data_IF_379648292322
#
_entry.id   IF_379648292322
#
_cell.length_a   1.000
_cell.length_b   1.000
_cell.length_c   1.000
_cell.angle_alpha   90.00
_cell.angle_beta   90.00
_cell.angle_gamma   90.00
#
_symmetry.space_group_name_H-M   'P 1'
#
loop_
_entity.id
_entity.type
_entity.pdbx_description
1 polymer ?
#
# COMPACT_ATOMS: atom_id res chain seq x y z
N UNK A 1 13.33 -8.24 -10.20
CA UNK A 1 11.98 -8.78 -9.42
C UNK A 1 12.34 -7.73 -7.78
N UNK A 2 11.33 -7.08 -7.37
CA UNK A 2 11.52 -6.83 -5.38
C UNK A 2 12.04 -7.71 -4.97
N UNK A 3 12.51 -7.74 -4.08
CA UNK A 3 12.38 -8.83 -2.26
C UNK A 3 11.56 -8.71 -1.50
N UNK A 4 11.02 -9.83 -1.28
CA UNK A 4 9.85 -9.80 -0.48
C UNK A 4 9.73 -8.88 0.62
N UNK A 5 8.40 -8.42 0.43
CA UNK A 5 8.31 -6.71 1.16
C UNK A 5 8.98 -5.91 0.76
N UNK A 6 9.91 -5.83 0.03
CA UNK A 6 10.82 -4.46 -0.39
C UNK A 6 9.89 -3.16 -0.85
N UNK A 7 10.34 -1.93 -0.26
CA UNK A 7 9.20 -0.98 -0.79
C UNK A 7 10.21 -0.42 -1.88
N UNK A 8 9.81 -0.05 -3.06
CA UNK A 8 10.42 0.61 -4.38
C UNK A 8 9.28 2.01 -4.81
N UNK A 9 9.78 3.25 -4.55
CA UNK A 9 9.37 4.10 -4.18
C UNK A 9 9.81 5.32 -5.38
N UNK A 10 8.70 5.65 -5.80
CA UNK A 10 9.07 6.95 -7.26
C UNK A 10 8.43 7.70 -6.82
N UNK A 11 9.05 8.87 -6.69
CA UNK A 11 8.64 10.24 -6.49
C UNK A 11 8.66 11.19 -7.82
N UNK A 12 7.63 11.68 -8.34
CA UNK A 12 7.21 11.90 -9.44
C UNK A 12 7.46 13.57 -9.28
N UNK A 13 7.81 14.50 -10.42
CA UNK A 13 8.14 15.71 -10.63
C UNK A 13 6.66 16.69 -10.27
N UNK A 14 5.15 15.88 -10.23
CA UNK A 14 4.35 16.75 -9.50
C UNK A 14 4.08 15.92 -8.19
N UNK A 15 5.10 15.70 -7.32
CA UNK A 15 4.63 15.30 -6.48
C UNK A 15 4.32 14.65 -5.48
N UNK A 16 3.64 13.55 -6.51
CA UNK A 16 3.01 12.33 -6.29
C UNK A 16 3.91 11.16 -5.97
N UNK A 17 3.73 10.45 -4.90
CA UNK A 17 4.83 9.34 -4.69
C UNK A 17 4.14 7.92 -5.18
N UNK A 18 4.40 7.19 -5.72
CA UNK A 18 4.13 5.75 -5.83
C UNK A 18 5.05 4.98 -4.96
N UNK A 19 4.33 4.42 -4.54
CA UNK A 19 5.00 3.06 -3.71
C UNK A 19 4.81 1.49 -4.13
N UNK A 20 5.64 0.83 -4.36
CA UNK A 20 5.40 -0.28 -5.04
C UNK A 20 6.10 -1.55 -3.91
N UNK A 21 5.35 -2.48 -3.51
CA UNK A 21 6.02 -3.73 -3.01
C UNK A 21 4.93 -5.20 -3.68
N UNK A 22 5.80 -6.34 -3.28
CA UNK A 22 6.01 -7.17 -3.85
C UNK A 22 5.76 -8.13 -2.56
N UNK A 23 4.77 -8.58 -2.42
CA UNK A 23 4.64 -9.71 -1.03
C UNK A 23 3.64 -11.33 -1.27
N UNK A 24 3.83 -11.67 -0.58
CA UNK A 24 3.51 -13.07 -0.18
C UNK A 24 3.64 -14.22 -1.30
N UNK A 25 2.61 -15.54 -1.11
CA UNK A 25 3.54 -16.75 -2.20
C UNK A 25 3.13 -16.53 -3.98
N UNK A 26 1.67 -15.62 -3.75
CA UNK A 26 1.68 -15.66 -5.09
C UNK A 26 2.04 -14.29 -5.31
N UNK A 27 3.28 -13.55 -5.18
CA UNK A 27 3.60 -12.38 -5.61
C UNK A 27 2.90 -10.80 -5.63
N UNK A 28 1.97 -11.13 -4.39
CA UNK A 28 1.22 -9.86 -5.22
C UNK A 28 1.56 -8.66 -4.88
N UNK A 29 1.55 -7.65 -6.18
CA UNK A 29 1.75 -6.22 -6.21
C UNK A 29 0.82 -5.10 -5.33
N UNK A 30 1.44 -4.79 -4.36
CA UNK A 30 0.50 -3.80 -3.59
C UNK A 30 1.45 -2.46 -4.28
N UNK A 31 0.10 -1.55 -3.90
CA UNK A 31 0.46 -0.13 -4.25
C UNK A 31 -0.03 0.58 -3.20
N UNK A 32 0.87 1.89 -2.89
CA UNK A 32 0.36 3.45 -2.56
C UNK A 32 0.46 4.12 -3.45
N UNK A 33 -0.10 5.32 -3.66
CA UNK A 33 -0.61 6.43 -4.30
C UNK A 33 -0.14 7.55 -3.33
N UNK A 34 0.44 8.41 -2.97
CA UNK A 34 0.54 9.23 -1.97
C UNK A 34 0.10 10.53 -2.45
N UNK A 35 -0.20 11.61 -1.94
CA UNK A 35 -0.25 12.94 -2.36
C UNK A 35 0.17 13.56 -0.93
N UNK A 36 1.26 13.88 -0.06
CA UNK A 36 1.57 14.53 1.23
C UNK A 36 0.84 15.80 1.22
N UNK A 37 0.69 16.91 -0.14
CA UNK A 37 0.15 18.12 -0.19
C UNK A 37 -1.41 18.26 0.59
N UNK A 38 -1.91 17.26 -0.19
CA UNK A 38 -3.64 17.20 -0.39
C UNK A 38 -3.87 16.33 0.83
N UNK A 39 -3.22 15.24 1.30
CA UNK A 39 -3.11 14.74 2.23
C UNK A 39 -3.85 13.14 2.02
N UNK A 40 -3.60 12.69 0.64
CA UNK A 40 -4.17 11.47 0.42
C UNK A 40 -3.17 10.10 0.59
N UNK A 41 -3.20 9.18 0.93
CA UNK A 41 -2.79 8.50 1.22
C UNK A 41 -3.83 6.96 0.43
N UNK A 42 -3.32 6.47 -0.85
CA UNK A 42 -4.74 5.52 -0.92
C UNK A 42 -3.47 3.99 -1.63
N UNK A 43 -4.54 3.50 -0.67
CA UNK A 43 -3.98 1.91 -0.68
C UNK A 43 -4.38 0.87 -1.83
N UNK A 44 -3.71 -0.03 -2.37
CA UNK A 44 -4.31 -0.90 -3.92
C UNK A 44 -3.82 -2.15 -3.18
N UNK A 45 -4.91 -3.16 -3.49
CA UNK A 45 -4.68 -4.37 -3.29
C UNK A 45 -3.76 -4.76 -1.96
N UNK A 46 -4.08 -4.92 -0.80
CA UNK A 46 -3.27 -4.68 0.75
C UNK A 46 -3.22 -6.27 0.74
N UNK A 47 -1.99 -6.72 0.44
CA UNK A 47 -1.53 -8.33 0.84
C UNK A 47 -1.28 -7.85 2.94
N UNK A 48 -0.17 -7.06 3.46
CA UNK A 48 -0.24 -7.40 4.29
C UNK A 48 -0.24 -6.22 5.42
N UNK A 49 -1.22 -5.75 5.98
CA UNK A 49 -1.88 -4.13 6.32
C UNK A 49 -0.98 -3.69 7.44
N UNK A 50 -0.71 -4.39 8.56
CA UNK A 50 0.29 -4.21 9.52
C UNK A 50 1.61 -3.62 8.93
N UNK A 51 2.01 -4.14 7.96
CA UNK A 51 3.42 -3.71 7.46
C UNK A 51 3.16 -2.07 6.82
N UNK A 52 2.13 -2.51 5.77
CA UNK A 52 1.94 -1.36 4.93
C UNK A 52 1.91 0.16 5.99
N UNK A 53 0.69 -0.47 7.13
CA UNK A 53 0.48 0.40 8.15
C UNK A 53 2.06 1.35 8.93
N UNK A 54 2.80 0.33 9.53
CA UNK A 54 3.67 0.42 10.21
C UNK A 54 4.10 1.69 9.57
N UNK A 55 5.30 1.62 8.05
CA UNK A 55 5.28 1.60 7.04
C UNK A 55 5.42 3.52 6.61
N UNK A 56 4.09 3.47 6.82
CA UNK A 56 3.16 5.08 6.19
C UNK A 56 3.61 5.51 7.76
N UNK A 57 3.02 5.20 8.81
CA UNK A 57 3.19 5.61 9.64
C UNK A 57 4.56 6.24 10.27
N UNK A 58 5.34 5.57 10.08
CA UNK A 58 6.63 5.74 10.22
C UNK A 58 7.23 7.41 9.99
N UNK A 59 6.39 7.31 8.53
CA UNK A 59 6.54 8.56 7.61
C UNK A 59 5.27 9.72 7.99
N UNK A 60 4.78 9.64 9.14
CA UNK A 60 3.77 10.33 9.36
C UNK A 60 2.18 10.18 8.46
N UNK A 61 2.15 9.67 7.79
CA UNK A 61 1.21 9.18 6.67
C UNK A 61 -0.06 8.07 7.28
N UNK A 62 -1.32 8.39 7.37
CA UNK A 62 -2.24 7.12 7.57
C UNK A 62 -3.12 6.93 6.40
N UNK A 63 -3.43 5.91 6.04
CA UNK A 63 -4.07 5.56 4.64
C UNK A 63 -5.56 6.35 4.77
N UNK A 64 -6.12 6.97 3.72
CA UNK A 64 -7.41 7.43 3.54
C UNK A 64 -8.26 6.35 2.65
N UNK A 65 -7.41 5.88 1.67
CA UNK A 65 -8.48 5.19 0.53
C UNK A 65 -7.95 4.12 0.47
N UNK A 66 -9.30 2.67 0.24
CA UNK A 66 -8.35 1.45 0.51
C UNK A 66 -9.14 0.95 -1.14
N UNK A 67 -8.32 0.45 -1.83
CA UNK A 67 -9.33 0.38 -2.75
C UNK A 67 -8.57 -1.32 -3.81
N UNK A 68 -9.66 -2.23 -4.14
CA UNK A 68 -9.39 -3.38 -4.79
C UNK A 68 -9.11 -2.94 -5.94
N UNK A 69 -8.32 -3.67 -6.84
CA UNK A 69 -8.27 -3.56 -8.49
C UNK A 69 -9.54 -4.44 -8.83
N UNK A 70 -9.75 -5.86 -8.56
CA UNK A 70 -10.43 -6.69 -8.55
C UNK A 70 -10.96 -7.28 -7.38
N UNK A 71 -12.07 -8.36 -7.76
CA UNK A 71 -12.14 -9.66 -6.53
C UNK A 71 -10.67 -10.25 -6.68
N UNK A 72 -10.50 -10.57 -5.67
CA UNK A 72 -9.09 -11.17 -5.63
C UNK A 72 -9.02 -12.53 -4.94
N UNK A 73 -8.93 -13.71 -5.16
CA UNK A 73 -9.25 -15.03 -5.17
C UNK A 73 -8.21 -15.53 -3.91
N UNK A 74 -6.49 -15.06 -4.40
CA UNK A 74 -5.19 -15.30 -3.87
C UNK A 74 -4.77 -14.37 -2.80
N UNK A 75 -5.60 -13.32 -2.29
CA UNK A 75 -5.35 -12.62 -1.16
C UNK A 75 -6.85 -11.48 -1.04
N UNK A 76 -7.51 -12.14 0.14
CA UNK A 76 -8.42 -10.62 0.91
C UNK A 76 -8.41 -10.77 2.29
N UNK A 77 -7.44 -10.57 3.08
CA UNK A 77 -7.80 -10.48 4.73
C UNK A 77 -7.14 -9.53 4.49
N UNK A 78 -5.54 -8.50 3.97
CA UNK A 78 -5.39 -7.17 4.28
C UNK A 78 -6.55 -6.30 4.13
N UNK A 79 -7.22 -6.07 3.52
CA UNK A 79 -8.23 -5.28 3.46
C UNK A 79 -9.16 -5.05 4.18
N UNK A 80 -9.66 -6.34 4.90
CA UNK A 80 -10.36 -6.23 6.36
C UNK A 80 -9.80 -5.78 7.62
N UNK A 81 -8.25 -5.72 7.91
CA UNK A 81 -6.92 -5.37 8.41
C UNK A 81 -7.08 -4.50 8.29
N UNK A 82 -6.55 -3.77 7.03
CA UNK A 82 -6.32 -2.16 7.25
C UNK A 82 -7.65 -1.11 7.46
N UNK A 83 -8.66 -2.12 7.11
CA UNK A 83 -10.16 -1.09 8.01
C UNK A 83 -9.67 -1.08 9.74
N UNK A 84 -9.42 -2.01 10.18
CA UNK A 84 -9.10 -2.15 11.59
C UNK A 84 -7.85 -1.20 12.10
N UNK A 85 -6.74 -0.85 11.32
CA UNK A 85 -6.09 0.33 11.68
C UNK A 85 -6.02 1.28 11.44
N UNK A 86 -6.42 1.80 10.78
CA UNK A 86 -7.28 3.25 10.19
C UNK A 86 -8.46 4.15 11.14
#
# INVERSE_FOLDING_TARGET
MLKDGEFDIDIRGDGIEVWVTQMGDFMNMNTAIIDRTNKVVVIIDPFDSERWFNVLKNEDLCPTHLLYTHTHRDHTWGYKKMLELV
#
